data_IF_262510129950
#
_entry.id   IF_262510129950
#
_cell.length_a   1.000
_cell.length_b   1.000
_cell.length_c   1.000
_cell.angle_alpha   90.00
_cell.angle_beta   90.00
_cell.angle_gamma   90.00
#
_symmetry.space_group_name_H-M   'P 1'
#
loop_
_entity.id
_entity.type
_entity.pdbx_description
1 polymer ?
#
# COMPACT_ATOMS: atom_id res chain seq x y z
N UNK A 1 -71.02 45.25 -11.14
CA UNK A 1 -70.61 45.58 -9.69
C UNK A 1 -69.34 43.94 -9.24
N UNK A 2 -68.65 44.29 -8.90
CA UNK A 2 -67.35 43.72 -7.93
C UNK A 2 -66.31 42.84 -8.59
N UNK A 3 -65.20 43.32 -8.40
CA UNK A 3 -64.08 43.33 -9.07
C UNK A 3 -63.35 42.14 -8.81
N UNK A 4 -62.99 41.42 -9.71
CA UNK A 4 -61.98 39.83 -9.65
C UNK A 4 -60.95 40.30 -9.39
N UNK A 5 -59.74 40.26 -8.65
CA UNK A 5 -58.69 40.45 -7.90
C UNK A 5 -57.72 39.10 -8.76
N UNK A 6 -57.24 39.29 -9.45
CA UNK A 6 -55.77 38.73 -10.27
C UNK A 6 -54.90 38.83 -9.70
N UNK A 7 -55.00 37.15 -9.00
CA UNK A 7 -53.59 37.04 -7.93
C UNK A 7 -52.67 36.33 -9.08
N UNK A 8 -51.08 37.24 -9.19
CA UNK A 8 -50.25 36.53 -9.83
C UNK A 8 -48.92 36.06 -8.97
N UNK A 9 -49.16 34.75 -8.92
CA UNK A 9 -48.33 34.15 -8.36
C UNK A 9 -47.06 33.99 -9.21
N UNK A 10 -46.04 34.62 -8.56
CA UNK A 10 -44.86 34.44 -8.82
C UNK A 10 -44.32 33.03 -8.27
N UNK A 11 -43.83 32.28 -9.36
CA UNK A 11 -43.00 31.30 -8.92
C UNK A 11 -41.97 31.74 -8.82
N UNK A 12 -41.08 31.50 -7.88
CA UNK A 12 -39.50 31.90 -7.54
C UNK A 12 -39.15 30.48 -7.69
N UNK A 13 -38.09 29.94 -8.86
CA UNK A 13 -37.70 29.10 -9.32
C UNK A 13 -36.37 29.19 -8.61
N UNK A 14 -36.02 28.49 -7.41
CA UNK A 14 -35.12 28.45 -6.62
C UNK A 14 -34.00 27.77 -7.27
N UNK A 15 -33.23 28.33 -8.42
CA UNK A 15 -31.90 27.28 -8.98
C UNK A 15 -30.69 27.01 -7.77
N UNK A 16 -31.12 26.11 -7.97
CA UNK A 16 -30.17 25.68 -6.47
C UNK A 16 -28.58 25.39 -7.74
N UNK A 17 -27.99 25.98 -7.74
CA UNK A 17 -26.39 25.72 -8.12
C UNK A 17 -26.18 25.05 -7.71
N UNK A 18 -26.36 23.35 -7.46
CA UNK A 18 -24.64 22.28 -6.65
C UNK A 18 -23.55 22.18 -7.46
N UNK A 19 -23.10 23.80 -6.64
CA UNK A 19 -21.46 23.75 -6.69
C UNK A 19 -21.17 22.39 -6.13
N UNK A 20 -20.42 21.47 -6.96
CA UNK A 20 -19.70 20.12 -6.46
C UNK A 20 -18.42 21.05 -5.90
N UNK A 21 -18.48 21.81 -4.79
CA UNK A 21 -17.30 22.18 -4.57
C UNK A 21 -15.94 20.97 -4.08
N UNK A 22 -15.12 20.98 -4.49
CA UNK A 22 -14.24 20.00 -4.66
C UNK A 22 -13.49 20.83 -3.29
N UNK A 23 -14.39 20.58 -1.64
CA UNK A 23 -13.45 21.08 -0.99
C UNK A 23 -12.17 20.08 -0.53
N UNK A 24 -10.93 20.37 -0.88
CA UNK A 24 -10.57 19.42 -0.20
C UNK A 24 -9.92 20.43 1.23
N UNK A 25 -9.99 19.35 2.62
CA UNK A 25 -9.68 19.79 3.66
C UNK A 25 -8.97 21.34 3.34
N UNK A 26 -9.23 22.17 4.05
CA UNK A 26 -7.67 23.52 3.70
C UNK A 26 -6.80 23.78 4.33
N UNK A 27 -6.03 22.43 4.72
CA UNK A 27 -4.73 22.62 5.55
C UNK A 27 -4.05 21.22 4.60
N UNK A 28 -4.41 20.66 3.70
CA UNK A 28 -3.86 20.28 3.04
C UNK A 28 -2.94 20.64 1.77
N UNK A 29 -1.48 20.61 2.16
CA UNK A 29 -0.70 20.97 1.08
C UNK A 29 -0.12 20.37 0.15
N UNK A 30 -0.46 20.62 -0.86
CA UNK A 30 -0.54 20.24 -2.56
C UNK A 30 0.83 20.73 -2.99
N UNK A 31 2.02 20.65 -2.97
CA UNK A 31 3.58 21.29 -3.04
C UNK A 31 3.64 21.05 -4.80
N UNK A 32 4.13 21.76 -5.63
CA UNK A 32 4.54 21.87 -6.97
C UNK A 32 5.78 21.58 -7.29
N UNK A 33 6.83 21.42 -6.56
CA UNK A 33 8.10 20.67 -6.59
C UNK A 33 8.15 19.76 -5.82
N UNK A 34 9.23 18.78 -7.15
CA UNK A 34 9.18 17.30 -6.80
C UNK A 34 10.38 17.14 -6.11
N UNK A 35 10.66 16.20 -4.71
CA UNK A 35 12.20 16.00 -4.47
C UNK A 35 12.77 15.30 -5.15
N UNK A 36 14.01 15.03 -5.25
CA UNK A 36 14.66 13.73 -6.04
C UNK A 36 14.63 12.52 -4.93
N UNK A 37 14.38 11.56 -6.11
CA UNK A 37 14.08 10.19 -4.92
C UNK A 37 14.81 9.55 -5.63
N UNK A 38 16.32 8.94 -4.96
CA UNK A 38 17.08 7.55 -5.85
C UNK A 38 16.76 6.48 -4.93
N UNK A 39 16.45 5.15 -6.24
CA UNK A 39 16.40 3.73 -5.42
C UNK A 39 17.86 2.97 -5.57
N UNK A 40 18.33 2.67 -4.29
CA UNK A 40 19.39 2.40 -4.11
C UNK A 40 19.38 0.93 -4.50
N UNK A 41 20.54 0.23 -5.91
CA UNK A 41 19.97 -1.37 -6.49
C UNK A 41 20.38 -2.10 -5.77
N UNK A 42 20.44 -2.49 -4.35
CA UNK A 42 20.88 -3.54 -3.55
C UNK A 42 19.94 -4.66 -4.37
N UNK A 43 18.98 -4.84 -5.09
CA UNK A 43 18.83 -6.22 -5.75
C UNK A 43 19.58 -6.73 -6.61
N UNK A 44 20.26 -5.24 -7.65
CA UNK A 44 21.06 -6.07 -8.85
C UNK A 44 22.44 -6.40 -8.06
N UNK A 45 23.20 -5.69 -6.87
CA UNK A 45 24.69 -5.88 -6.36
C UNK A 45 24.53 -6.77 -5.81
N UNK A 46 23.32 -7.30 -5.13
CA UNK A 46 23.45 -9.19 -4.28
C UNK A 46 23.15 -10.16 -5.38
N UNK A 47 22.36 -10.12 -6.76
CA UNK A 47 22.42 -11.08 -7.77
C UNK A 47 23.52 -10.99 -8.40
N UNK A 48 24.37 -9.71 -8.62
CA UNK A 48 25.91 -10.69 -8.92
C UNK A 48 27.06 -11.15 -8.32
N UNK A 49 26.45 -10.90 -7.17
CA UNK A 49 27.10 -11.76 -5.70
C UNK A 49 26.76 -13.11 -5.77
N UNK A 50 25.65 -13.41 -6.19
CA UNK A 50 24.83 -14.74 -5.85
C UNK A 50 25.57 -15.39 -7.68
N UNK A 51 25.41 -14.65 -8.47
CA UNK A 51 25.78 -15.56 -9.59
C UNK A 51 27.60 -15.62 -9.81
N UNK A 52 28.45 -14.92 -8.95
CA UNK A 52 29.40 -14.80 -9.30
C UNK A 52 30.73 -15.45 -8.03
N UNK A 53 30.28 -15.35 -7.17
CA UNK A 53 30.30 -15.50 -5.65
C UNK A 53 32.24 -14.85 -5.61
N UNK A 54 31.90 -13.88 -6.24
CA UNK A 54 33.35 -13.15 -6.52
C UNK A 54 33.79 -12.16 -4.76
N UNK A 55 34.68 -12.50 -4.00
CA UNK A 55 35.05 -12.00 -2.83
C UNK A 55 35.27 -10.60 -2.91
N UNK A 56 35.28 -9.78 -3.96
CA UNK A 56 35.33 -7.85 -4.20
C UNK A 56 34.16 -7.99 -4.32
N UNK A 57 32.85 -8.14 -4.76
CA UNK A 57 31.16 -8.40 -4.25
C UNK A 57 30.98 -8.03 -3.32
N UNK A 58 31.44 -9.06 -2.81
CA UNK A 58 31.15 -9.51 -0.92
C UNK A 58 31.59 -8.33 -0.46
N UNK A 59 32.86 -7.71 -0.81
CA UNK A 59 33.48 -6.80 0.58
C UNK A 59 32.87 -5.25 -0.07
N UNK A 60 32.13 -4.78 -1.34
CA UNK A 60 31.32 -4.00 -2.13
C UNK A 60 29.86 -4.16 -1.03
N UNK A 61 29.26 -5.32 -1.09
CA UNK A 61 27.84 -5.19 -0.32
C UNK A 61 27.82 -5.19 0.90
N UNK A 62 29.24 -5.62 1.66
CA UNK A 62 29.52 -4.90 3.01
C UNK A 62 29.72 -3.88 3.66
N UNK A 63 30.22 -2.96 2.33
CA UNK A 63 31.16 -1.80 2.70
C UNK A 63 29.71 -0.50 2.34
N UNK A 64 28.56 -0.96 1.19
CA UNK A 64 28.00 -0.30 0.40
C UNK A 64 26.13 -0.32 0.78
N UNK A 65 26.25 -1.13 1.42
CA UNK A 65 24.64 -2.29 2.00
C UNK A 65 24.88 -3.02 3.25
N UNK A 66 24.91 -2.16 4.39
CA UNK A 66 25.92 -3.11 5.70
C UNK A 66 24.41 -3.17 5.94
N UNK A 67 23.56 -2.02 6.33
CA UNK A 67 21.86 -2.39 6.98
C UNK A 67 20.75 -3.27 5.99
N UNK A 68 21.08 -3.08 4.67
CA UNK A 68 20.13 -3.83 3.37
C UNK A 68 20.67 -5.30 3.85
N UNK A 69 21.84 -5.97 4.06
CA UNK A 69 22.38 -6.99 4.42
C UNK A 69 21.58 -7.82 5.77
N UNK A 70 21.80 -6.51 6.83
CA UNK A 70 21.45 -7.06 8.27
C UNK A 70 19.71 -7.41 8.35
N UNK A 71 18.66 -6.35 7.48
CA UNK A 71 17.62 -6.30 7.62
C UNK A 71 17.21 -7.64 6.53
N UNK A 72 17.70 -7.74 5.41
CA UNK A 72 17.74 -8.56 4.79
C UNK A 72 18.22 -9.82 5.48
N UNK A 73 18.73 -10.17 5.83
CA UNK A 73 19.35 -11.18 6.94
C UNK A 73 18.49 -11.73 8.01
N UNK A 74 17.99 -10.47 8.63
CA UNK A 74 17.47 -11.04 9.87
C UNK A 74 15.65 -11.14 9.30
N UNK A 75 15.21 -10.15 8.57
CA UNK A 75 13.77 -10.25 8.47
C UNK A 75 13.05 -11.35 6.85
N UNK A 76 14.21 -11.67 6.41
CA UNK A 76 13.89 -12.70 5.34
C UNK A 76 14.38 -13.98 5.34
N UNK A 77 16.09 -14.35 5.40
CA UNK A 77 17.00 -15.67 5.79
C UNK A 77 16.70 -16.16 7.30
N UNK A 78 16.20 -15.43 8.21
CA UNK A 78 16.35 -15.98 9.66
C UNK A 78 17.80 -16.14 10.23
N UNK A 79 19.04 -15.38 9.38
CA UNK A 79 19.99 -15.00 9.56
C UNK A 79 20.91 -13.93 11.08
N UNK A 80 22.00 -14.20 11.52
CA UNK A 80 22.81 -13.28 11.89
C UNK A 80 22.68 -12.27 11.59
N UNK A 81 23.86 -11.48 11.83
CA UNK A 81 24.39 -10.09 11.98
C UNK A 81 25.18 -10.27 10.46
N UNK A 82 25.51 -9.61 9.59
CA UNK A 82 26.36 -10.26 8.18
C UNK A 82 27.92 -10.41 8.66
N UNK A 83 28.27 -9.99 10.14
CA UNK A 83 29.54 -9.87 10.13
C UNK A 83 30.04 -11.59 11.04
N UNK A 84 28.94 -12.37 11.01
CA UNK A 84 28.97 -13.62 11.39
C UNK A 84 29.18 -14.34 10.65
N UNK A 85 30.38 -14.94 10.98
CA UNK A 85 30.97 -15.94 9.66
C UNK A 85 29.99 -17.24 8.81
N UNK A 86 30.05 -17.29 7.50
CA UNK A 86 28.98 -18.31 7.24
C UNK A 86 27.73 -17.68 6.39
N UNK A 87 28.01 -16.32 6.92
CA UNK A 87 26.83 -15.39 6.56
C UNK A 87 26.41 -15.65 4.85
N UNK A 88 27.36 -15.39 4.40
CA UNK A 88 27.14 -15.37 2.86
C UNK A 88 26.85 -16.41 2.36
N UNK A 89 27.26 -17.56 2.94
CA UNK A 89 26.99 -19.01 2.52
C UNK A 89 25.91 -19.53 2.69
N UNK A 90 24.99 -18.40 3.48
CA UNK A 90 23.93 -19.13 3.50
C UNK A 90 22.72 -18.50 2.58
N UNK A 91 23.06 -17.31 2.32
CA UNK A 91 22.57 -16.37 1.38
C UNK A 91 22.64 -17.14 0.36
N UNK A 92 23.80 -17.66 -0.35
CA UNK A 92 24.17 -18.43 -1.48
C UNK A 92 23.38 -19.20 -1.85
N UNK A 93 23.46 -20.66 -0.21
CA UNK A 93 22.23 -21.52 -0.28
C UNK A 93 20.84 -21.39 -0.29
N UNK A 94 20.35 -20.57 0.12
CA UNK A 94 18.68 -20.09 -0.16
C UNK A 94 18.83 -19.29 -1.70
N UNK A 95 19.42 -18.38 -2.19
CA UNK A 95 19.15 -18.42 -3.58
C UNK A 95 19.27 -19.07 -4.58
N UNK A 96 20.27 -20.09 -4.37
CA UNK A 96 20.58 -21.31 -5.08
C UNK A 96 19.28 -21.86 -5.83
N UNK A 97 18.44 -22.34 -4.69
CA UNK A 97 17.45 -23.14 -5.50
C UNK A 97 16.67 -22.55 -6.74
N UNK A 98 16.55 -23.32 -7.90
CA UNK A 98 16.53 -22.90 -9.22
C UNK A 98 15.35 -22.04 -9.29
N UNK A 99 14.42 -22.33 -8.60
CA UNK A 99 12.87 -21.35 -9.37
C UNK A 99 12.99 -20.01 -8.33
N UNK A 100 13.82 -20.00 -7.13
CA UNK A 100 13.96 -18.63 -6.44
C UNK A 100 15.36 -17.98 -7.31
N UNK A 101 15.99 -18.35 -7.72
CA UNK A 101 17.25 -18.05 -8.90
C UNK A 101 16.54 -17.46 -10.16
N UNK A 102 15.65 -18.33 -10.90
CA UNK A 102 15.12 -17.81 -12.25
C UNK A 102 14.09 -16.30 -11.95
N UNK A 103 13.31 -16.63 -10.60
CA UNK A 103 12.70 -15.18 -10.24
C UNK A 103 13.46 -14.28 -9.78
N UNK A 104 14.39 -14.49 -9.09
CA UNK A 104 15.94 -13.28 -9.17
C UNK A 104 15.75 -12.63 -10.23
N UNK A 105 16.30 -13.22 -10.91
CA UNK A 105 17.27 -12.92 -12.77
C UNK A 105 15.53 -12.11 -13.55
N UNK A 106 14.46 -12.46 -13.47
CA UNK A 106 12.95 -12.53 -13.59
C UNK A 106 13.19 -10.73 -13.40
N UNK A 107 12.66 -10.84 -11.67
CA UNK A 107 12.68 -9.45 -11.07
C UNK A 107 13.82 -8.07 -11.82
N UNK A 108 15.09 -8.54 -11.26
CA UNK A 108 15.80 -7.68 -11.51
C UNK A 108 16.12 -7.18 -13.40
N UNK A 109 16.02 -8.12 -14.23
CA UNK A 109 15.27 -7.45 -15.57
C UNK A 109 14.07 -7.20 -15.75
N UNK A 110 12.91 -7.20 -15.38
CA UNK A 110 11.83 -5.89 -14.90
C UNK A 110 11.72 -5.05 -15.05
N UNK A 111 12.55 -5.13 -13.34
CA UNK A 111 13.18 -3.63 -13.02
C UNK A 111 14.41 -3.30 -13.05
N UNK A 112 15.07 -3.65 -14.38
CA UNK A 112 15.81 -2.87 -15.27
C UNK A 112 16.22 -1.14 -14.98
N UNK A 113 15.20 -0.48 -15.28
CA UNK A 113 14.75 0.96 -15.34
C UNK A 113 13.53 0.92 -14.40
N UNK A 114 14.42 1.82 -13.25
CA UNK A 114 12.60 2.47 -11.94
C UNK A 114 12.43 3.84 -11.95
N UNK A 115 12.98 4.70 -12.64
CA UNK A 115 12.53 6.12 -13.25
C UNK A 115 11.26 5.91 -13.02
N UNK A 116 10.38 5.08 -13.51
CA UNK A 116 8.56 5.58 -13.13
C UNK A 116 8.70 5.56 -11.91
N UNK A 117 8.82 4.72 -11.14
CA UNK A 117 8.71 4.56 -9.61
C UNK A 117 9.78 5.97 -8.93
N UNK A 118 10.75 6.01 -9.11
CA UNK A 118 11.32 7.24 -8.68
C UNK A 118 10.98 8.52 -8.57
N UNK A 119 9.83 8.80 -9.69
CA UNK A 119 9.58 10.13 -10.03
C UNK A 119 8.22 9.91 -9.26
N UNK A 120 7.25 8.38 -8.95
CA UNK A 120 6.13 8.59 -8.10
C UNK A 120 6.39 9.20 -6.58
N UNK A 121 7.70 8.14 -6.15
CA UNK A 121 8.04 8.24 -5.26
C UNK A 121 8.35 9.77 -4.79
N UNK A 122 9.29 10.51 -6.01
CA UNK A 122 9.63 12.00 -5.29
C UNK A 122 8.34 12.82 -4.97
N UNK A 123 7.32 12.39 -5.73
CA UNK A 123 5.59 13.52 -5.30
C UNK A 123 5.33 12.91 -4.30
N UNK A 124 5.14 11.74 -4.20
CA UNK A 124 4.76 10.74 -2.76
C UNK A 124 5.31 11.36 -1.71
N UNK A 125 6.84 11.32 -1.83
CA UNK A 125 7.39 12.00 -0.01
C UNK A 125 7.59 13.25 0.05
N UNK A 126 7.14 14.10 -1.15
CA UNK A 126 7.22 15.57 -1.37
C UNK A 126 5.65 16.10 -1.14
N UNK A 127 4.77 15.51 -1.04
CA UNK A 127 3.41 15.60 -0.34
C UNK A 127 3.68 15.22 0.90
N UNK A 128 3.93 14.07 1.51
CA UNK A 128 4.33 13.71 2.91
C UNK A 128 5.66 14.57 3.83
N UNK A 129 5.95 14.80 2.81
CA UNK A 129 7.09 16.08 3.67
C UNK A 129 6.23 17.44 4.34
N UNK A 130 5.49 18.06 3.13
CA UNK A 130 4.74 18.89 3.43
C UNK A 130 3.82 19.07 4.77
N UNK A 131 2.99 17.88 4.68
CA UNK A 131 2.04 17.44 5.67
C UNK A 131 2.40 16.98 6.97
N UNK A 132 3.86 16.31 6.67
CA UNK A 132 3.99 15.83 7.84
C UNK A 132 5.61 16.27 8.08
N UNK A 133 5.96 17.50 8.74
CA UNK A 133 6.86 18.08 8.50
C UNK A 133 8.11 17.45 9.54
N UNK A 134 7.67 16.42 10.02
CA UNK A 134 8.98 15.74 10.85
C UNK A 134 8.72 14.29 10.48
N UNK A 135 8.13 13.96 9.29
CA UNK A 135 8.36 12.54 8.75
C UNK A 135 10.18 12.94 8.27
N UNK A 136 11.16 11.95 8.11
CA UNK A 136 12.20 11.69 7.43
C UNK A 136 11.84 11.05 6.23
N UNK A 137 12.74 11.41 5.10
CA UNK A 137 12.31 10.31 4.07
C UNK A 137 13.68 9.31 4.59
N UNK A 138 13.19 7.96 3.67
CA UNK A 138 13.73 6.95 4.30
C UNK A 138 15.26 7.18 2.76
N UNK A 139 16.03 6.61 3.17
CA UNK A 139 16.89 5.68 1.55
C UNK A 139 15.87 4.61 1.56
N UNK A 140 15.81 5.11 -0.26
CA UNK A 140 15.24 3.83 -0.56
C UNK A 140 15.92 2.42 -1.79
N UNK A 141 15.51 1.33 -1.44
CA UNK A 141 16.25 0.53 -1.59
C UNK A 141 14.91 -0.69 -2.57
N UNK A 142 15.59 -1.60 -3.42
CA UNK A 142 15.00 -2.63 -4.12
C UNK A 142 15.47 -4.24 -3.36
N UNK A 143 15.21 -5.24 -3.24
CA UNK A 143 15.25 -6.26 -3.03
C UNK A 143 14.30 -7.05 -3.63
N UNK A 144 14.81 -8.74 -3.69
CA UNK A 144 13.90 -9.97 -3.61
C UNK A 144 13.85 -11.21 -2.56
N UNK A 145 12.74 -11.22 -1.97
CA UNK A 145 12.59 -11.69 -0.99
C UNK A 145 12.08 -13.77 -0.62
N UNK A 146 11.82 -13.82 -2.64
CA UNK A 146 11.09 -14.86 -2.23
C UNK A 146 9.77 -15.12 -2.40
N UNK A 147 9.20 -13.82 -2.10
CA UNK A 147 7.82 -13.86 -1.75
C UNK A 147 7.06 -13.48 -0.46
N UNK A 148 8.22 -13.98 0.25
CA UNK A 148 8.39 -13.42 2.03
C UNK A 148 7.82 -12.20 2.36
N UNK A 149 8.28 -11.17 1.81
CA UNK A 149 8.23 -10.02 2.67
C UNK A 149 8.08 -9.14 1.29
N UNK A 150 6.68 -7.93 1.62
CA UNK A 150 6.56 -6.80 0.44
C UNK A 150 7.54 -5.82 0.67
N UNK A 151 7.29 -5.32 2.28
CA UNK A 151 8.42 -4.10 2.38
C UNK A 151 8.85 -4.18 3.93
N UNK A 152 10.06 -3.82 3.70
CA UNK A 152 11.07 -3.69 4.87
C UNK A 152 10.97 -2.41 5.12
N UNK A 153 11.26 -2.15 6.71
CA UNK A 153 11.52 -0.74 6.76
C UNK A 153 11.94 -0.76 8.58
N UNK A 154 13.11 0.03 8.30
CA UNK A 154 13.68 0.24 9.31
C UNK A 154 14.07 1.89 9.70
N UNK A 155 15.28 1.73 10.63
CA UNK A 155 15.12 3.43 11.01
C UNK A 155 16.16 4.17 9.76
N UNK A 156 15.39 5.04 9.20
CA UNK A 156 15.94 5.44 7.92
C UNK A 156 16.16 5.11 6.39
N UNK A 157 15.20 3.74 6.91
CA UNK A 157 15.54 2.43 5.33
C UNK A 157 14.47 2.06 5.24
N UNK A 158 13.94 1.79 3.54
CA UNK A 158 12.97 1.49 3.04
C UNK A 158 12.62 0.74 1.83
N UNK A 159 12.50 -0.81 1.92
CA UNK A 159 12.87 -1.34 0.73
C UNK A 159 11.92 -2.33 0.36
N UNK A 160 11.82 -2.31 -1.21
CA UNK A 160 10.73 -3.16 -1.32
C UNK A 160 10.80 -4.04 -2.22
N UNK A 161 9.93 -5.45 -2.11
CA UNK A 161 10.28 -6.94 -2.86
C UNK A 161 10.32 -6.48 -4.19
N UNK A 162 10.77 -6.51 -5.31
CA UNK A 162 10.59 -6.30 -6.29
C UNK A 162 9.69 -7.95 -7.08
N UNK A 163 10.27 -8.43 -6.46
CA UNK A 163 9.69 -10.08 -6.98
C UNK A 163 7.59 -9.84 -6.43
N UNK A 164 7.31 -9.33 -5.30
CA UNK A 164 5.82 -8.76 -5.45
C UNK A 164 5.31 -8.17 -6.72
N UNK A 165 5.89 -7.83 -7.26
CA UNK A 165 5.21 -6.47 -8.31
C UNK A 165 5.23 -6.58 -9.73
N UNK A 166 5.51 -8.12 -10.41
CA UNK A 166 5.92 -8.76 -11.88
C UNK A 166 4.83 -8.39 -12.74
N UNK A 167 3.36 -8.19 -12.03
CA UNK A 167 2.67 -8.36 -13.11
C UNK A 167 1.55 -9.47 -12.52
N UNK A 168 -0.12 -9.34 -12.79
CA UNK A 168 -1.00 -10.09 -12.20
C UNK A 168 -0.35 -11.45 -13.26
N UNK A 169 -0.40 -11.42 -14.40
CA UNK A 169 0.27 -12.35 -15.15
C UNK A 169 1.38 -13.43 -14.85
N UNK A 170 2.33 -12.77 -13.94
CA UNK A 170 3.32 -13.30 -14.18
C UNK A 170 3.14 -14.81 -13.89
N UNK A 171 4.01 -15.53 -14.94
CA UNK A 171 3.87 -17.35 -14.70
C UNK A 171 3.64 -17.86 -13.37
N UNK A 172 4.76 -17.73 -12.64
CA UNK A 172 5.27 -17.92 -11.08
C UNK A 172 4.02 -18.06 -9.80
N UNK A 173 3.33 -16.46 -10.13
CA UNK A 173 2.46 -16.35 -9.27
C UNK A 173 0.65 -17.39 -9.25
N UNK A 174 0.58 -18.17 -10.28
CA UNK A 174 -0.15 -18.59 -10.77
C UNK A 174 -0.26 -19.88 -9.43
N UNK A 175 1.56 -20.28 -9.26
CA UNK A 175 1.54 -21.61 -8.05
C UNK A 175 1.27 -21.45 -6.95
N UNK A 176 1.79 -20.21 -6.49
CA UNK A 176 1.77 -19.43 -4.98
C UNK A 176 0.63 -18.34 -4.51
N UNK A 177 -0.08 -17.90 -5.76
CA UNK A 177 -1.10 -16.67 -5.13
C UNK A 177 -2.32 -17.29 -5.96
N UNK A 178 -3.50 -16.73 -5.20
CA UNK A 178 -5.16 -16.67 -5.67
C UNK A 178 -5.15 -15.56 -6.49
N UNK A 179 -6.58 -15.30 -7.74
CA UNK A 179 -6.36 -14.21 -8.46
C UNK A 179 -6.62 -13.13 -7.59
N UNK A 180 -6.99 -13.22 -6.86
CA UNK A 180 -7.36 -11.66 -5.91
C UNK A 180 -6.34 -11.22 -4.84
N UNK A 181 -5.11 -12.19 -4.56
CA UNK A 181 -3.36 -11.63 -4.00
C UNK A 181 -3.59 -10.54 -5.20
N UNK A 182 -3.62 -12.01 -6.73
CA UNK A 182 -2.56 -11.05 -8.24
C UNK A 182 -2.54 -9.80 -8.72
N UNK A 183 -3.89 -9.40 -8.49
CA UNK A 183 -4.13 -8.17 -8.54
C UNK A 183 -3.72 -7.23 -8.14
N UNK A 184 -3.20 -7.07 -6.75
CA UNK A 184 -2.20 -6.22 -6.26
C UNK A 184 -0.48 -5.88 -6.67
N UNK A 185 -0.30 -7.63 -7.69
CA UNK A 185 1.22 -7.73 -7.39
C UNK A 185 1.54 -6.96 -8.91
N UNK A 186 1.52 -5.78 -9.06
CA UNK A 186 1.61 -5.05 -9.79
C UNK A 186 2.41 -4.18 -9.88
N UNK A 187 3.40 -3.48 -10.79
CA UNK A 187 4.27 -2.40 -11.29
C UNK A 187 3.72 -1.04 -10.66
N UNK A 188 2.83 -0.61 -10.59
CA UNK A 188 1.99 0.88 -10.85
C UNK A 188 1.86 0.81 -9.62
N UNK A 189 1.57 -0.29 -8.34
CA UNK A 189 1.55 -0.02 -7.07
C UNK A 189 2.26 -0.17 -6.06
N UNK A 190 3.90 -0.15 -6.81
CA UNK A 190 5.37 -0.15 -5.75
C UNK A 190 5.75 1.46 -5.36
N UNK A 191 5.44 1.91 -5.93
CA UNK A 191 5.28 3.42 -5.33
C UNK A 191 3.87 3.58 -4.04
N UNK A 192 2.66 3.13 -4.09
CA UNK A 192 2.38 3.27 -3.40
C UNK A 192 2.39 2.45 -1.99
N UNK A 193 2.73 1.20 -2.09
CA UNK A 193 3.23 0.26 -1.01
C UNK A 193 4.41 0.71 -0.66
N UNK A 194 5.36 1.35 -1.17
CA UNK A 194 6.48 2.04 -0.54
C UNK A 194 6.20 2.95 0.34
N UNK A 195 5.08 4.13 0.11
CA UNK A 195 4.33 5.07 1.23
C UNK A 195 3.42 4.70 2.25
N UNK A 196 2.95 3.26 1.71
CA UNK A 196 1.94 3.08 2.79
C UNK A 196 2.99 2.25 3.45
N UNK A 197 4.12 1.23 3.53
CA UNK A 197 4.80 0.87 4.46
C UNK A 197 5.61 1.83 5.27
N UNK A 198 6.31 3.15 4.82
CA UNK A 198 7.07 4.08 5.40
C UNK A 198 5.76 4.70 6.45
N UNK A 199 4.92 4.68 6.23
CA UNK A 199 3.72 5.20 6.86
C UNK A 199 3.43 4.76 7.76
N UNK A 200 3.16 3.24 7.77
CA UNK A 200 2.77 2.69 8.67
C UNK A 200 4.28 2.55 9.97
N UNK A 201 5.36 2.46 9.21
CA UNK A 201 6.70 2.78 10.08
C UNK A 201 6.73 3.92 10.75
N UNK A 202 6.36 4.66 10.73
CA UNK A 202 6.68 6.25 11.15
C UNK A 202 5.62 6.26 11.90
N UNK A 203 4.17 5.67 11.65
CA UNK A 203 3.20 6.21 12.23
C UNK A 203 2.52 4.36 13.11
N UNK A 204 3.30 3.74 13.52
CA UNK A 204 2.38 2.43 13.77
C UNK A 204 1.00 2.26 14.77
N UNK A 205 0.28 1.19 14.65
CA UNK A 205 -0.55 1.54 15.15
C UNK A 205 -0.61 1.18 16.69
N UNK A 206 -1.55 1.92 17.06
CA UNK A 206 -2.01 2.17 18.62
C UNK A 206 -2.78 1.52 19.05
N UNK A 207 -3.55 1.72 18.52
CA UNK A 207 -5.03 0.98 18.80
C UNK A 207 -5.46 -0.54 19.20
N UNK A 208 -6.34 -1.17 19.73
CA UNK A 208 -7.07 -2.24 19.59
C UNK A 208 -6.87 -3.13 18.96
N UNK A 209 -5.60 -4.32 18.41
CA UNK A 209 -5.66 -5.21 17.57
C UNK A 209 -6.96 -6.08 17.18
N UNK A 210 -7.72 -5.97 18.51
CA UNK A 210 -8.99 -6.84 18.34
C UNK A 210 -10.21 -6.27 18.02
N UNK A 211 -10.28 -4.85 17.79
CA UNK A 211 -10.94 -3.97 17.53
C UNK A 211 -11.61 -3.72 16.25
N UNK A 212 -12.44 -4.20 15.28
CA UNK A 212 -12.24 -4.12 13.75
C UNK A 212 -12.68 -2.12 13.58
N UNK A 213 -13.11 -1.60 14.38
CA UNK A 213 -13.74 0.10 14.17
C UNK A 213 -11.60 0.80 13.90
N UNK A 214 -11.32 0.30 15.24
CA UNK A 214 -9.39 0.58 15.58
C UNK A 214 -8.91 0.26 14.30
N UNK A 215 -8.83 -0.44 14.03
CA UNK A 215 -8.08 -1.20 12.42
C UNK A 215 -9.04 -1.01 11.13
N UNK A 216 -9.74 -0.81 11.04
CA UNK A 216 -10.24 -0.24 10.03
C UNK A 216 -10.35 1.66 9.27
N UNK A 217 -10.01 2.41 10.68
CA UNK A 217 -9.97 3.64 10.77
C UNK A 217 -8.13 3.34 10.22
N UNK A 218 -7.60 2.89 11.04
CA UNK A 218 -5.97 2.88 10.77
C UNK A 218 -5.63 2.60 9.26
N UNK A 219 -6.18 1.59 8.63
CA UNK A 219 -6.32 1.11 7.41
C UNK A 219 -6.47 1.93 6.42
N UNK A 220 -8.00 2.82 6.83
CA UNK A 220 -8.25 3.44 5.61
C UNK A 220 -7.87 4.89 5.77
N UNK A 221 -7.00 5.71 7.14
CA UNK A 221 -6.14 6.46 6.88
C UNK A 221 -4.65 6.31 6.51
N UNK A 222 -4.37 5.37 6.42
CA UNK A 222 -3.18 4.91 5.67
C UNK A 222 -3.59 4.53 4.26
N UNK A 223 -4.49 4.36 3.88
CA UNK A 223 -4.91 4.34 2.40
C UNK A 223 -5.38 5.76 1.82
N UNK A 224 -5.60 6.29 2.42
CA UNK A 224 -6.19 7.99 2.32
C UNK A 224 -5.47 8.69 2.03
N UNK A 225 -4.50 8.57 2.85
CA UNK A 225 -3.11 9.30 2.90
C UNK A 225 -1.86 9.00 1.44
N UNK A 226 -1.76 7.29 1.26
CA UNK A 226 -1.65 7.39 0.04
C UNK A 226 -1.82 7.61 -1.30
N UNK A 227 -3.24 8.00 -1.33
CA UNK A 227 -4.59 8.38 -2.34
C UNK A 227 -4.16 9.72 -2.55
N UNK A 228 -3.85 11.07 -1.33
CA UNK A 228 -3.56 12.07 -1.68
C UNK A 228 -2.61 12.57 -2.40
N UNK A 229 -0.80 11.76 -1.72
CA UNK A 229 0.06 11.68 -2.14
C UNK A 229 0.15 11.38 -3.64
N UNK A 230 -0.10 10.36 -4.25
CA UNK A 230 -0.16 9.87 -5.59
C UNK A 230 -2.09 9.47 -6.23
N UNK A 231 -2.17 10.42 -6.42
CA UNK A 231 -4.03 10.65 -7.26
C UNK A 231 -4.23 9.83 -8.18
N UNK A 232 -2.98 9.83 -8.92
CA UNK A 232 -3.31 9.05 -10.25
C UNK A 232 -3.62 7.60 -9.76
N UNK A 233 -2.91 7.08 -9.05
CA UNK A 233 -3.81 5.49 -8.38
C UNK A 233 -4.85 5.47 -8.00
N UNK A 234 -6.13 5.02 -8.71
CA UNK A 234 -7.54 5.35 -8.17
C UNK A 234 -7.68 4.18 -6.73
N UNK A 235 -9.19 4.92 -6.43
CA UNK A 235 -8.83 4.12 -5.15
C UNK A 235 -9.00 2.64 -4.97
N UNK A 236 -10.00 1.98 -6.03
CA UNK A 236 -9.95 0.52 -6.67
C UNK A 236 -8.50 0.00 -6.71
N UNK A 237 -7.84 0.62 -7.37
CA UNK A 237 -5.89 -0.18 -7.51
C UNK A 237 -5.85 -0.13 -5.68
N UNK A 238 -5.98 1.00 -4.77
CA UNK A 238 -5.28 1.11 -3.60
C UNK A 238 -6.01 0.12 -2.49
N UNK A 239 -7.04 -0.44 -3.39
CA UNK A 239 -7.51 -1.39 -2.24
C UNK A 239 -7.59 -2.74 -2.96
N UNK A 240 -6.60 -2.91 -4.08
CA UNK A 240 -6.78 -3.94 -4.88
C UNK A 240 -8.13 -4.91 -5.29
N UNK A 241 -9.16 -3.72 -5.56
CA UNK A 241 -10.24 -4.25 -6.35
C UNK A 241 -10.21 -4.20 -8.02
N UNK A 242 -11.02 -4.87 -8.45
CA UNK A 242 -11.51 -4.67 -9.87
C UNK A 242 -12.35 -4.12 -9.61
N UNK A 243 -12.44 -2.60 -10.89
CA UNK A 243 -13.58 -2.17 -11.12
C UNK A 243 -15.25 -2.22 -10.64
N UNK A 244 -15.51 -3.17 -10.95
CA UNK A 244 -16.55 -4.03 -10.44
C UNK A 244 -17.06 -4.33 -9.08
N UNK A 245 -16.29 -5.09 -8.34
CA UNK A 245 -15.62 -5.39 -6.52
C UNK A 245 -15.67 -3.46 -5.99
N UNK A 246 -15.16 -2.87 -6.83
CA UNK A 246 -15.37 -0.94 -5.90
C UNK A 246 -16.88 -0.67 -6.09
N UNK A 247 -17.06 -0.91 -7.55
CA UNK A 247 -18.81 -0.61 -7.92
C UNK A 247 -19.99 -1.62 -6.92
N UNK A 248 -19.19 -2.43 -6.22
CA UNK A 248 -20.36 -3.43 -5.65
C UNK A 248 -20.13 -2.94 -4.16
N UNK A 249 -19.02 -2.92 -3.34
CA UNK A 249 -18.88 -1.33 -2.21
C UNK A 249 -19.45 -0.70 -2.33
N UNK A 250 -19.51 0.05 -3.31
CA UNK A 250 -20.37 1.47 -3.50
C UNK A 250 -21.87 1.32 -2.62
N UNK A 251 -22.32 0.53 -3.97
CA UNK A 251 -23.98 0.56 -4.36
C UNK A 251 -24.32 -0.48 -2.91
N UNK A 252 -23.13 -1.32 -2.02
CA UNK A 252 -23.82 -1.99 -0.79
C UNK A 252 -23.34 -1.37 0.36
N UNK A 253 -23.06 -0.22 0.64
CA UNK A 253 -22.53 0.30 1.62
C UNK A 253 -23.44 0.53 3.00
N UNK A 254 -24.52 0.80 2.96
CA UNK A 254 -25.42 1.11 3.72
C UNK A 254 -25.64 -0.57 4.35
N UNK A 255 -25.58 -1.38 3.33
CA UNK A 255 -26.20 -2.99 4.00
C UNK A 255 -25.17 -3.09 4.59
N UNK A 256 -23.67 -3.09 4.48
CA UNK A 256 -22.75 -3.54 5.12
C UNK A 256 -22.55 -2.57 6.21
N UNK A 257 -22.78 -1.76 6.70
CA UNK A 257 -22.76 -0.62 7.25
C UNK A 257 -23.92 -1.25 8.70
N UNK A 258 -25.44 -1.74 8.21
CA UNK A 258 -26.49 -1.93 9.23
C UNK A 258 -25.56 -3.67 9.40
N UNK A 259 -25.25 -4.27 8.35
CA UNK A 259 -24.90 -6.03 8.88
C UNK A 259 -23.70 -6.11 9.97
N UNK A 260 -22.74 -4.72 10.02
CA UNK A 260 -21.64 -4.66 10.69
C UNK A 260 -22.37 -4.47 12.41
N UNK A 261 -23.02 -3.14 12.49
CA UNK A 261 -23.53 -2.81 13.99
C UNK A 261 -24.54 -4.03 14.21
N UNK A 262 -25.42 -4.92 13.02
CA UNK A 262 -26.33 -5.31 13.39
C UNK A 262 -25.82 -6.95 14.30
N UNK A 263 -24.76 -7.53 13.91
CA UNK A 263 -23.98 -8.44 14.61
C UNK A 263 -22.66 -7.58 15.27
N UNK A 264 -22.88 -6.15 15.98
CA UNK A 264 -22.16 -5.69 17.18
C UNK A 264 -20.61 -5.68 16.77
N UNK A 265 -19.99 -6.48 15.25
CA UNK A 265 -18.85 -6.36 15.47
C UNK A 265 -18.02 -4.87 15.17
N UNK A 266 -18.27 -4.13 15.65
CA UNK A 266 -17.68 -2.34 15.21
C UNK A 266 -16.16 -2.72 16.67
N UNK A 267 -17.57 -3.14 18.30
CA UNK A 267 -16.36 -3.11 19.33
C UNK A 267 -16.29 -4.26 19.85
N UNK A 268 -16.83 -5.55 19.73
CA UNK A 268 -16.77 -6.40 20.18
C UNK A 268 -14.95 -7.12 19.43
N UNK A 269 -14.13 -7.34 20.95
CA UNK A 269 -13.02 -7.68 20.52
C UNK A 269 -13.23 -8.89 20.50
N UNK A 270 -12.75 -9.20 19.11
CA UNK A 270 -12.57 -10.21 18.44
C UNK A 270 -11.53 -10.51 17.14
N UNK A 271 -10.62 -10.95 17.64
CA UNK A 271 -9.47 -10.88 16.28
C UNK A 271 -9.71 -11.48 15.02
N UNK A 272 -10.44 -12.95 15.76
CA UNK A 272 -10.81 -13.54 13.99
C UNK A 272 -11.51 -12.69 12.94
N UNK A 273 -12.65 -12.35 13.71
CA UNK A 273 -13.81 -11.15 12.77
C UNK A 273 -13.03 -10.53 12.35
N UNK A 274 -12.23 -9.59 13.36
CA UNK A 274 -11.27 -8.31 12.98
C UNK A 274 -10.42 -8.90 11.61
N UNK A 275 -10.08 -9.92 11.52
CA UNK A 275 -8.99 -10.48 10.36
C UNK A 275 -9.99 -10.65 9.25
N UNK A 276 -11.03 -11.45 9.18
CA UNK A 276 -11.75 -11.32 8.28
C UNK A 276 -12.35 -10.27 7.37
N UNK A 277 -12.42 -9.29 8.33
CA UNK A 277 -12.86 -8.00 7.02
C UNK A 277 -11.70 -7.31 6.85
N UNK A 278 -10.25 -7.49 7.28
CA UNK A 278 -8.76 -6.72 6.95
C UNK A 278 -8.32 -7.62 5.62
N UNK A 279 -8.41 -9.10 5.94
CA UNK A 279 -8.10 -10.00 5.06
C UNK A 279 -8.34 -9.75 3.65
N UNK A 280 -7.11 -9.99 2.45
CA UNK A 280 -7.39 -9.75 1.24
C UNK A 280 -8.66 -11.04 0.57
N UNK A 281 -9.03 -12.04 1.16
CA UNK A 281 -9.66 -13.17 0.91
C UNK A 281 -10.87 -12.12 0.63
N UNK A 282 -12.15 -12.58 -0.63
CA UNK A 282 -13.48 -12.51 -0.09
C UNK A 282 -14.06 -12.92 0.69
N UNK A 283 -14.59 -11.76 1.86
CA UNK A 283 -15.34 -11.82 2.84
C UNK A 283 -16.69 -12.77 2.59
N UNK A 284 -17.03 -13.62 2.71
CA UNK A 284 -17.82 -14.74 2.21
C UNK A 284 -18.94 -14.68 3.25
N UNK A 285 -18.52 -14.37 4.62
CA UNK A 285 -19.47 -14.20 5.75
C UNK A 285 -20.64 -13.39 5.65
N UNK A 286 -19.79 -12.48 4.89
CA UNK A 286 -21.44 -11.03 4.77
C UNK A 286 -22.00 -11.50 3.56
N UNK A 287 -21.31 -11.70 2.77
CA UNK A 287 -22.29 -12.35 1.40
C UNK A 287 -21.16 -12.87 0.66
N UNK A 288 -21.99 -13.55 -0.55
CA UNK A 288 -20.68 -14.39 -1.81
C UNK A 288 -20.14 -13.13 -2.48
N UNK A 289 -20.48 -12.10 -2.93
CA UNK A 289 -20.13 -11.11 -4.02
C UNK A 289 -19.21 -9.89 -3.00
N UNK A 290 -19.30 -10.29 -1.74
CA UNK A 290 -18.21 -9.33 -0.89
C UNK A 290 -16.78 -9.44 -0.97
N UNK A 291 -15.89 -8.70 -1.56
CA UNK A 291 -14.55 -8.72 -1.68
C UNK A 291 -13.68 -8.52 -0.94
N UNK A 292 -12.75 -9.37 -0.97
CA UNK A 292 -12.18 -8.94 0.51
C UNK A 292 -11.67 -7.64 1.04
N UNK A 293 -10.77 -7.37 2.11
CA UNK A 293 -10.64 -5.61 2.53
C UNK A 293 -11.20 -5.01 2.61
N UNK A 294 -12.73 -5.47 2.55
CA UNK A 294 -13.90 -4.93 2.64
C UNK A 294 -13.56 -4.10 4.14
N UNK A 295 -13.30 -4.39 5.18
CA UNK A 295 -12.89 -3.45 6.39
C UNK A 295 -12.17 -2.07 6.26
N UNK A 296 -10.78 -2.15 5.15
CA UNK A 296 -10.07 -1.48 5.00
C UNK A 296 -11.03 0.11 3.99
N UNK A 297 -11.74 -0.70 2.94
CA UNK A 297 -12.44 0.01 1.94
C UNK A 297 -13.99 1.01 3.31
N UNK A 298 -14.50 0.41 4.51
CA UNK A 298 -15.11 1.12 4.89
C UNK A 298 -14.57 2.28 6.03
N UNK A 299 -13.30 1.97 6.39
CA UNK A 299 -12.66 2.83 7.05
C UNK A 299 -12.24 4.24 6.46
N UNK A 300 -11.20 3.94 5.12
CA UNK A 300 -11.74 4.94 4.53
C UNK A 300 -12.75 5.88 3.80
N UNK A 301 -13.84 5.26 3.74
CA UNK A 301 -15.04 5.95 3.48
C UNK A 301 -15.53 6.94 4.76
N UNK A 302 -15.15 6.09 6.41
CA UNK A 302 -14.93 6.78 7.39
C UNK A 302 -14.45 8.37 7.24
N UNK A 303 -12.92 8.00 6.95
CA UNK A 303 -11.52 8.88 7.04
C UNK A 303 -12.07 9.75 5.94
N UNK A 304 -12.70 9.60 4.83
CA UNK A 304 -12.83 10.40 3.36
C UNK A 304 -14.13 11.26 4.11
N UNK A 305 -15.06 10.90 4.73
CA UNK A 305 -15.84 11.36 5.03
C UNK A 305 -16.14 12.59 6.73
N UNK A 306 -15.24 12.28 7.34
CA UNK A 306 -14.58 12.74 8.31
C UNK A 306 -14.04 14.22 8.02
N UNK A 307 -12.94 14.43 7.17
CA UNK A 307 -11.87 15.66 6.86
C UNK A 307 -12.82 16.05 6.12
N UNK A 308 -14.02 15.91 5.26
CA UNK A 308 -14.84 16.57 4.66
C UNK A 308 -15.86 17.86 5.85
N UNK A 309 -15.79 17.32 6.69
CA UNK A 309 -16.15 18.67 7.92
C UNK A 309 -15.54 19.26 8.75
N UNK A 310 -14.35 18.75 8.48
CA UNK A 310 -12.88 19.44 9.03
C UNK A 310 -12.35 20.59 8.46
#
# INVERSE_FOLDING_TARGET
>A
MKNMKKIIGSLFFLAISICSCNSQPSNIQTPTDTLPIHIQRFDKALLAYIETQDTTLEKELLKEYPAMLDIVGKGILNLQSPEVSGFFDQVIAYYSEPTLKNLYKDAVREYDHVTDIENQLGKGFTFLKANFPNMQIPACYMHVSGFNQNVLAADSLLSLSIDKYMGEAYPLYQDFFYDYQRIKMQRTLAAADYLAGWLMSEYPFEGNENILLDRMIYEGKIKYIVHLALPEITPAQLMGYQEKDYEWCVSNELTLWNTIIQRKHLYTPDQITTSKYLDDKPCTFLSDETPGNIGTWIGWQIVSLSLIHI
#
